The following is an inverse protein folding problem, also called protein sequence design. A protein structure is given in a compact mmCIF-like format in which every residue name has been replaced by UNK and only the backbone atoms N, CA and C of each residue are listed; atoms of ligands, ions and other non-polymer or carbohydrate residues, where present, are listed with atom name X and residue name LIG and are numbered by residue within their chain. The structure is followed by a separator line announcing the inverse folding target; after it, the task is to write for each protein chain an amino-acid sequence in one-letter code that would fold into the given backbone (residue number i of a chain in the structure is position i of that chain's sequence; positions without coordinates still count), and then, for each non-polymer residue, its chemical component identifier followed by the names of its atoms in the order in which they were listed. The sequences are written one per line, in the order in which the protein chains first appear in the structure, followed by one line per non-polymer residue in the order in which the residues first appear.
data_IF_820892704148
#
_entry.id   IF_820892704148
#
_cell.length_a   1.000
_cell.length_b   1.000
_cell.length_c   1.000
_cell.angle_alpha   90.00
_cell.angle_beta   90.00
_cell.angle_gamma   90.00
#
_symmetry.space_group_name_H-M   'P 1'
#
loop_
_entity.id
_entity.type
_entity.pdbx_description
1 polymer ?
#
# COMPACT_ATOMS: atom_id res chain seq x y z
N UNK A 1 15.68 15.74 -22.93
CA UNK A 1 15.30 16.74 -22.43
C UNK A 1 14.17 15.95 -20.99
N UNK A 2 14.31 16.03 -19.68
CA UNK A 2 13.82 15.26 -18.76
C UNK A 2 13.14 16.06 -18.11
N UNK A 3 11.79 15.62 -17.81
CA UNK A 3 10.44 16.27 -17.21
C UNK A 3 9.78 16.07 -16.01
N UNK A 4 9.34 16.70 -15.15
CA UNK A 4 8.59 15.77 -14.31
C UNK A 4 7.12 17.07 -14.18
N UNK A 5 6.48 15.92 -14.42
CA UNK A 5 4.67 16.42 -14.32
C UNK A 5 4.05 15.72 -13.34
N UNK A 6 2.88 16.43 -12.83
CA UNK A 6 1.74 15.81 -11.84
C UNK A 6 1.05 15.43 -12.50
N UNK A 7 0.65 13.91 -12.05
CA UNK A 7 -0.55 13.06 -12.87
C UNK A 7 -1.23 13.69 -12.38
N UNK A 8 -2.67 12.98 -13.72
CA UNK A 8 -3.77 13.33 -14.46
C UNK A 8 -4.68 12.58 -14.68
N UNK A 9 -4.35 11.27 -13.78
CA UNK A 9 -5.56 10.17 -13.95
C UNK A 9 -5.79 9.55 -15.37
N UNK A 10 -4.82 10.13 -16.65
CA UNK A 10 -5.33 9.10 -17.87
C UNK A 10 -5.10 8.03 -17.74
N UNK A 11 -6.06 6.98 -18.58
CA UNK A 11 -5.52 6.12 -18.81
C UNK A 11 -4.11 5.53 -19.10
N UNK A 12 -3.51 6.82 -20.08
CA UNK A 12 -2.49 5.86 -20.48
C UNK A 12 -1.10 5.80 -19.34
N UNK A 13 -1.17 7.07 -18.50
CA UNK A 13 -0.65 7.21 -17.14
C UNK A 13 -0.92 6.45 -16.16
N UNK A 14 -1.61 5.49 -15.86
CA UNK A 14 -2.28 4.26 -15.45
C UNK A 14 -1.76 3.08 -15.94
N UNK A 15 -1.48 2.83 -17.18
CA UNK A 15 -1.26 1.44 -18.07
C UNK A 15 0.10 1.84 -17.59
N UNK A 16 1.03 3.23 -17.70
CA UNK A 16 2.76 3.00 -17.38
C UNK A 16 2.88 3.40 -16.32
N UNK A 17 2.70 3.13 -15.34
CA UNK A 17 2.74 3.13 -13.99
C UNK A 17 2.46 2.04 -13.46
N UNK A 18 1.61 1.35 -14.14
CA UNK A 18 1.56 -0.16 -13.91
C UNK A 18 2.75 -0.82 -14.17
N UNK A 19 3.08 -0.79 -15.77
CA UNK A 19 4.17 -1.14 -16.30
C UNK A 19 5.30 -1.21 -15.72
N UNK A 20 5.82 0.20 -14.79
CA UNK A 20 7.02 0.03 -14.08
C UNK A 20 6.83 -0.77 -13.06
N UNK A 21 5.46 -0.69 -11.87
CA UNK A 21 5.69 -1.26 -10.83
C UNK A 21 5.89 -2.44 -10.70
N UNK A 22 5.69 -3.44 -12.19
CA UNK A 22 5.81 -4.57 -11.97
C UNK A 22 7.01 -4.64 -12.76
N UNK A 23 7.83 -3.98 -13.49
CA UNK A 23 8.92 -4.33 -13.44
C UNK A 23 9.87 -3.81 -12.40
N UNK A 24 9.23 -3.35 -11.02
CA UNK A 24 10.64 -3.00 -10.22
C UNK A 24 9.69 -4.15 -9.33
N UNK A 25 8.53 -4.39 -9.15
CA UNK A 25 8.35 -5.44 -8.03
C UNK A 25 7.47 -6.91 -8.90
N UNK A 26 8.30 -7.74 -9.00
CA UNK A 26 8.35 -8.76 -10.03
C UNK A 26 7.38 -10.27 -8.85
N UNK A 27 7.50 -10.05 -7.58
CA UNK A 27 6.86 -11.34 -6.60
C UNK A 27 5.46 -10.10 -6.51
N UNK A 28 4.78 -8.78 -7.05
CA UNK A 28 3.52 -8.62 -6.53
C UNK A 28 3.15 -7.56 -7.33
N UNK A 29 2.40 -9.06 -8.32
CA UNK A 29 1.89 -7.97 -9.66
C UNK A 29 0.76 -6.71 -9.26
N UNK A 30 0.95 -5.89 -10.14
CA UNK A 30 -0.15 -5.19 -9.91
C UNK A 30 -1.14 -4.77 -11.19
N UNK A 31 -2.21 -4.45 -10.63
CA UNK A 31 -3.27 -4.62 -11.98
C UNK A 31 -3.92 -2.94 -12.36
N UNK A 32 -4.23 -2.66 -13.38
CA UNK A 32 -4.19 -1.32 -13.94
C UNK A 32 -5.94 -1.07 -13.20
N UNK A 33 -6.31 -2.12 -12.65
CA UNK A 33 -8.23 -1.88 -11.98
C UNK A 33 -7.52 -1.13 -11.12
N UNK A 34 -7.03 -2.33 -10.41
CA UNK A 34 -6.42 -1.83 -8.47
C UNK A 34 -6.24 -0.61 -8.58
N UNK A 35 -5.11 0.43 -9.31
CA UNK A 35 -4.42 1.62 -9.37
C UNK A 35 -5.66 2.36 -9.53
N UNK A 36 -6.46 2.12 -10.62
CA UNK A 36 -7.66 2.94 -10.49
C UNK A 36 -8.32 3.01 -9.64
N UNK A 37 -8.72 1.99 -9.24
CA UNK A 37 -9.90 2.02 -8.21
C UNK A 37 -9.39 3.05 -6.78
N UNK A 38 -8.19 2.30 -6.38
CA UNK A 38 -7.24 3.10 -5.47
C UNK A 38 -7.17 4.42 -5.36
N UNK A 39 -7.06 5.29 -6.60
CA UNK A 39 -7.09 6.40 -6.96
C UNK A 39 -8.75 6.61 -7.08
N UNK A 40 -9.70 6.27 -7.17
CA UNK A 40 -10.86 6.41 -7.17
C UNK A 40 -11.30 6.42 -5.87
N UNK A 41 -11.11 6.03 -4.81
CA UNK A 41 -11.81 5.69 -3.86
C UNK A 41 -10.92 6.17 -2.93
N UNK A 42 -10.02 6.83 -3.14
CA UNK A 42 -8.94 7.38 -1.91
C UNK A 42 -9.70 8.59 -1.45
N UNK A 43 -9.59 8.14 -0.15
CA UNK A 43 -9.64 9.48 0.82
C UNK A 43 -9.24 11.09 0.70
N UNK A 44 -10.71 11.50 0.15
CA UNK A 44 -9.91 13.14 -0.46
C UNK A 44 -9.63 14.04 0.58
N UNK A 45 -10.27 13.95 1.42
CA UNK A 45 -9.74 14.90 3.01
C UNK A 45 -8.20 14.87 3.13
N UNK A 46 -7.38 13.46 2.99
CA UNK A 46 -5.87 13.29 2.94
C UNK A 46 -5.26 13.79 1.39
N UNK A 47 -4.29 14.56 1.94
CA UNK A 47 -3.34 14.77 0.72
C UNK A 47 -2.60 13.54 0.31
N UNK A 48 -3.16 13.16 -1.48
CA UNK A 48 -2.14 12.53 -2.27
C UNK A 48 -2.09 13.25 -3.32
N UNK A 49 -0.57 13.18 -3.59
CA UNK A 49 -0.47 13.10 -5.13
C UNK A 49 0.72 12.22 -5.91
N UNK A 50 0.61 12.66 -7.17
CA UNK A 50 2.04 11.58 -7.94
C UNK A 50 2.44 12.26 -9.40
N UNK A 51 3.78 12.25 -8.80
CA UNK A 51 4.53 12.58 -9.90
C UNK A 51 5.31 11.68 -10.83
N UNK A 52 5.30 12.07 -11.98
CA UNK A 52 5.69 11.43 -13.15
C UNK A 52 6.90 11.86 -13.87
N UNK A 53 7.92 11.28 -13.64
CA UNK A 53 9.30 11.43 -14.24
C UNK A 53 9.44 11.07 -15.92
N UNK A 54 9.61 12.19 -17.58
CA UNK A 54 9.68 11.52 -18.35
C UNK A 54 11.04 12.12 -18.93
N UNK A 55 11.53 11.04 -19.81
CA UNK A 55 12.88 11.48 -20.36
C UNK A 55 11.92 11.15 -22.16
N UNK A 56 12.51 12.43 -22.65
CA UNK A 56 11.40 12.37 -23.88
C UNK A 56 10.01 12.80 -23.43
N UNK A 57 9.40 11.31 -24.88
CA UNK A 57 8.04 11.47 -24.43
C UNK A 57 8.04 9.90 -23.19
N UNK A 58 8.52 8.84 -22.97
CA UNK A 58 8.86 8.31 -22.57
C UNK A 58 8.73 8.44 -20.71
N UNK A 59 7.31 7.55 -20.37
CA UNK A 59 7.60 7.70 -18.90
C UNK A 59 8.62 6.72 -17.95
N UNK A 60 9.53 6.99 -17.35
CA UNK A 60 10.52 6.40 -16.72
C UNK A 60 10.44 5.55 -15.47
N UNK A 61 9.33 6.49 -14.71
CA UNK A 61 9.38 6.21 -12.99
C UNK A 61 8.49 7.61 -12.53
N UNK A 62 8.05 7.10 -11.58
CA UNK A 62 6.93 8.02 -10.66
C UNK A 62 7.11 8.17 -9.12
N UNK A 63 6.93 9.10 -8.84
CA UNK A 63 6.76 8.78 -6.56
C UNK A 63 5.55 9.76 -6.63
N UNK A 64 4.68 8.56 -5.59
CA UNK A 64 3.49 8.97 -5.14
C UNK A 64 3.78 9.31 -3.63
N UNK A 65 2.54 9.98 -3.25
CA UNK A 65 3.12 10.11 -1.71
C UNK A 65 1.10 10.43 -1.02
N UNK A 66 1.05 9.90 0.14
CA UNK A 66 0.01 10.41 0.74
C UNK A 66 -0.10 10.58 1.94
N UNK A 67 -0.58 11.46 2.66
CA UNK A 67 -0.95 11.96 3.98
C UNK A 67 -1.17 10.43 4.87
N UNK A 68 -0.95 10.12 6.05
CA UNK A 68 -1.40 8.95 6.79
C UNK A 68 -2.61 9.68 7.77
N UNK A 69 -3.41 8.90 7.73
CA UNK A 69 -4.46 8.48 8.78
C UNK A 69 -3.72 8.29 10.54
N UNK A 70 -2.47 9.22 10.76
CA UNK A 70 -2.14 9.04 12.04
C UNK A 70 -2.71 10.60 12.80
N UNK A 71 -2.96 9.77 14.11
CA UNK A 71 -3.83 11.12 14.83
C UNK A 71 -3.51 12.30 15.12
N UNK A 72 -2.36 12.88 14.27
CA UNK A 72 -1.57 14.33 14.16
C UNK A 72 -1.59 14.27 12.57
N UNK A 73 -2.02 13.86 11.58
CA UNK A 73 -2.01 13.80 10.22
C UNK A 73 -0.53 14.09 9.51
N UNK A 74 0.45 14.35 10.88
CA UNK A 74 1.97 15.06 10.43
C UNK A 74 2.77 13.76 9.20
N UNK A 75 2.49 12.19 8.70
CA UNK A 75 3.07 11.54 8.38
C UNK A 75 2.34 11.43 7.21
N UNK A 76 3.47 11.41 6.18
CA UNK A 76 3.77 10.56 4.66
C UNK A 76 4.01 9.41 4.66
N UNK A 77 3.50 8.97 3.88
CA UNK A 77 3.78 7.61 3.28
C UNK A 77 4.46 7.76 1.86
N UNK A 78 5.29 7.39 1.25
CA UNK A 78 5.92 7.58 -0.34
C UNK A 78 6.22 6.52 -0.62
N UNK A 79 6.00 6.29 -2.33
CA UNK A 79 6.13 4.90 -3.17
C UNK A 79 7.69 5.28 -4.29
N UNK A 80 8.57 5.38 -4.47
CA UNK A 80 9.38 5.73 -5.92
C UNK A 80 9.87 4.44 -6.37
N UNK A 81 8.98 4.52 -7.50
CA UNK A 81 9.26 3.33 -8.85
C UNK A 81 9.76 4.04 -10.10
N UNK A 82 10.92 3.50 -10.29
CA UNK A 82 11.88 3.63 -11.45
C UNK A 82 12.03 2.66 -12.38
N UNK A 83 11.79 2.62 -13.46
CA UNK A 83 12.32 1.66 -14.63
C UNK A 83 13.49 1.01 -14.44
N UNK A 84 14.12 0.27 -14.28
CA UNK A 84 15.11 -0.42 -14.18
C UNK A 84 16.37 0.13 -15.06
N UNK A 85 15.63 0.40 -16.14
CA UNK A 85 16.65 0.37 -17.52
C UNK A 85 17.33 1.92 -17.48
N UNK A 86 16.86 2.70 -16.41
CA UNK A 86 17.05 4.43 -16.31
C UNK A 86 17.83 4.07 -14.70
N UNK A 87 18.75 3.22 -14.17
CA UNK A 87 19.29 3.45 -13.49
C UNK A 87 20.36 4.45 -13.10
N UNK A 88 19.87 5.27 -12.04
CA UNK A 88 21.17 5.98 -11.70
C UNK A 88 21.65 7.46 -12.08
N UNK A 89 20.71 8.01 -13.25
CA UNK A 89 21.38 9.40 -13.64
C UNK A 89 20.92 10.68 -12.55
N UNK A 90 20.39 10.57 -11.61
CA UNK A 90 19.67 11.43 -10.44
C UNK A 90 18.47 11.06 -10.39
N UNK A 91 17.42 10.47 -11.42
CA UNK A 91 15.85 10.66 -11.46
C UNK A 91 15.67 10.49 -10.31
N UNK A 92 15.65 9.77 -9.43
CA UNK A 92 15.28 9.31 -7.86
C UNK A 92 15.11 10.60 -7.57
N UNK A 93 16.45 11.15 -7.16
CA UNK A 93 16.82 12.86 -6.16
C UNK A 93 15.77 13.42 -6.82
N UNK A 94 15.88 13.57 -8.30
CA UNK A 94 15.06 14.86 -8.94
C UNK A 94 13.51 14.49 -8.53
N UNK A 95 12.80 13.19 -8.57
CA UNK A 95 11.45 13.08 -7.97
C UNK A 95 11.91 13.03 -6.52
N UNK A 96 12.16 12.76 -5.69
CA UNK A 96 12.34 12.80 -4.20
C UNK A 96 12.24 14.41 -3.59
N UNK A 97 13.05 14.91 -4.68
CA UNK A 97 13.13 16.49 -4.28
C UNK A 97 12.13 17.22 -4.76
N UNK A 98 11.64 17.01 -5.76
CA UNK A 98 10.17 17.64 -6.11
C UNK A 98 9.00 17.01 -5.21
N UNK A 99 8.67 16.01 -4.96
CA UNK A 99 8.24 15.56 -3.28
C UNK A 99 7.95 16.02 -2.22
N UNK A 100 9.26 16.36 -1.97
CA UNK A 100 9.54 16.86 -0.69
C UNK A 100 9.41 18.44 -0.94
N UNK A 101 9.55 19.31 -1.87
CA UNK A 101 8.79 20.94 -1.80
C UNK A 101 7.38 20.95 -2.01
N UNK A 102 6.50 19.29 -1.96
CA UNK A 102 5.32 19.78 -2.41
C UNK A 102 4.95 19.47 -1.11
N UNK A 103 5.25 17.94 -0.26
CA UNK A 103 5.17 17.65 1.25
C UNK A 103 5.21 18.75 2.46
N UNK A 104 6.20 19.62 2.54
CA UNK A 104 6.54 20.76 2.87
C UNK A 104 5.42 21.59 3.07
N UNK A 105 4.18 21.66 2.42
CA UNK A 105 3.53 22.90 1.87
C UNK A 105 2.30 22.57 2.98
N UNK A 106 2.43 20.99 3.17
CA UNK A 106 1.34 20.47 4.37
C UNK A 106 1.73 19.89 5.47
N UNK A 107 2.52 20.67 6.35
CA UNK A 107 2.85 20.61 7.66
C UNK A 107 3.76 18.59 7.84
N UNK A 108 3.63 18.46 7.29
CA UNK A 108 4.16 17.12 7.58
C UNK A 108 5.98 17.06 8.05
N UNK A 109 5.83 16.57 8.88
CA UNK A 109 7.43 16.40 9.70
C UNK A 109 7.68 15.04 9.74
N UNK A 110 6.93 13.84 9.10
CA UNK A 110 7.64 12.46 9.40
C UNK A 110 7.46 11.81 7.77
N UNK A 111 8.51 11.21 7.01
CA UNK A 111 8.42 10.83 6.06
C UNK A 111 8.43 9.06 6.16
N UNK A 112 7.73 8.11 5.94
CA UNK A 112 7.68 6.82 5.49
C UNK A 112 7.90 6.17 4.19
N UNK A 113 8.57 4.92 4.17
CA UNK A 113 9.08 4.13 2.83
C UNK A 113 9.01 2.96 3.31
N UNK A 114 8.69 2.26 2.50
CA UNK A 114 9.09 0.33 2.57
C UNK A 114 9.48 0.47 1.11
N UNK A 115 10.50 -0.45 1.33
CA UNK A 115 11.13 -1.14 0.26
C UNK A 115 11.88 -2.34 0.39
N UNK A 116 11.87 -3.24 -0.74
CA UNK A 116 11.85 -4.69 -0.45
C UNK A 116 13.10 -4.84 -0.97
N UNK A 117 13.84 -6.21 0.17
CA UNK A 117 15.48 -6.49 -0.16
C UNK A 117 15.95 -7.59 -1.86
N UNK A 118 15.64 -6.47 -2.42
CA UNK A 118 15.91 -7.38 -4.22
C UNK A 118 16.47 -6.48 -4.95
N UNK A 119 17.22 -6.71 -5.43
CA UNK A 119 18.30 -5.50 -6.77
C UNK A 119 17.57 -4.60 -6.86
N UNK A 120 15.85 -4.43 -7.60
CA UNK A 120 15.55 -3.81 -8.30
C UNK A 120 15.18 -2.04 -7.40
N UNK A 121 15.35 -2.48 -5.81
CA UNK A 121 15.19 -1.46 -4.74
C UNK A 121 16.87 -1.11 -4.45
N UNK A 122 17.88 -1.28 -4.88
CA UNK A 122 18.89 -1.01 -4.66
C UNK A 122 19.28 0.36 -4.82
N UNK A 123 18.91 1.12 -6.20
CA UNK A 123 19.02 2.72 -5.61
C UNK A 123 18.32 3.27 -4.82
N UNK A 124 16.99 2.97 -4.30
CA UNK A 124 15.67 3.54 -3.67
C UNK A 124 16.69 3.34 -2.22
N UNK A 125 17.42 1.99 -1.49
CA UNK A 125 18.04 2.31 -0.65
C UNK A 125 19.39 3.05 -0.43
N UNK A 126 20.14 3.24 -2.00
CA UNK A 126 21.27 4.55 -1.42
C UNK A 126 20.28 5.59 -1.28
N UNK A 127 19.30 6.00 -1.72
CA UNK A 127 18.79 7.11 -1.88
C UNK A 127 18.63 7.23 -0.44
N UNK A 128 17.81 6.12 0.49
CA UNK A 128 17.30 6.53 1.34
C UNK A 128 18.33 7.32 2.38
N UNK A 129 20.06 5.81 2.60
CA UNK A 129 20.81 6.26 3.38
C UNK A 129 21.65 7.15 2.97
N UNK A 130 21.61 8.01 1.70
CA UNK A 130 21.37 9.94 1.59
C UNK A 130 21.27 10.62 1.88
N UNK A 131 20.45 10.33 1.59
CA UNK A 131 18.81 11.48 2.75
C UNK A 131 18.58 11.06 4.66
N UNK A 132 19.41 10.25 4.95
CA UNK A 132 20.05 9.88 6.67
C UNK A 132 18.01 9.12 6.99
N UNK A 133 17.72 8.46 5.76
CA UNK A 133 16.72 7.59 6.73
C UNK A 133 17.05 6.99 7.73
N UNK A 134 16.59 6.75 8.93
CA UNK A 134 16.36 5.47 9.44
C UNK A 134 15.69 4.54 9.18
N UNK A 135 16.24 2.78 9.44
CA UNK A 135 15.23 1.90 9.71
C UNK A 135 14.50 1.89 10.95
N UNK A 136 12.89 1.82 10.66
CA UNK A 136 12.37 2.10 12.27
C UNK A 136 11.46 0.37 11.88
N UNK A 137 11.35 -0.18 11.11
CA UNK A 137 10.68 -1.66 11.30
C UNK A 137 11.45 -2.30 10.00
N UNK A 138 11.34 -3.98 10.39
CA UNK A 138 11.08 -4.89 9.55
C UNK A 138 10.49 -5.96 9.20
N UNK A 139 10.05 -5.88 8.37
CA UNK A 139 8.49 -7.13 7.86
C UNK A 139 9.40 -8.37 7.30
N UNK A 140 8.57 -9.57 7.78
CA UNK A 140 9.34 -10.74 6.47
C UNK A 140 8.15 -11.61 6.40
N UNK A 141 7.83 -11.65 4.94
CA UNK A 141 6.90 -12.19 4.06
C UNK A 141 7.12 -13.49 3.74
N UNK A 142 6.62 -14.22 3.90
CA UNK A 142 6.28 -16.27 3.42
C UNK A 142 5.19 -16.17 2.83
N UNK A 143 5.59 -16.86 1.33
CA UNK A 143 5.04 -17.97 0.48
C UNK A 143 4.60 -19.14 0.72
N UNK A 144 3.63 -19.72 0.71
CA UNK A 144 3.92 -21.35 0.11
C UNK A 144 3.45 -21.96 -1.38
N UNK A 145 3.14 -22.61 -1.76
CA UNK A 145 2.18 -23.25 -3.25
C UNK A 145 1.56 -23.80 -2.42
N UNK A 146 0.29 -23.45 -2.06
CA UNK A 146 -0.73 -24.05 -2.01
C UNK A 146 -1.69 -25.53 -2.36
N UNK A 147 -1.05 -26.02 -3.52
CA UNK A 147 -0.71 -27.28 -3.95
C UNK A 147 -0.32 -28.37 -3.37
N UNK A 148 0.98 -27.79 -2.43
CA UNK A 148 1.97 -28.72 -1.52
C UNK A 148 1.15 -28.74 -0.34
N UNK A 149 -0.01 -28.23 0.16
CA UNK A 149 -0.75 -28.03 1.59
C UNK A 149 -1.05 -28.97 1.67
N UNK A 150 -0.85 -30.59 2.54
CA UNK A 150 -1.72 -31.38 3.11
C UNK A 150 -2.86 -30.92 4.10
N UNK A 151 -4.17 -31.09 3.15
CA UNK A 151 -5.22 -30.51 4.67
C UNK A 151 -5.55 -31.30 5.23
N UNK A 152 -5.27 -32.87 5.01
CA UNK A 152 -5.57 -34.11 5.85
C UNK A 152 -5.13 -33.95 7.43
N UNK A 153 -3.62 -33.22 7.25
CA UNK A 153 -3.36 -33.00 8.90
C UNK A 153 -3.52 -32.09 9.56
N UNK A 154 -4.61 -31.37 9.15
CA UNK A 154 -5.51 -30.62 9.61
C UNK A 154 -7.10 -31.22 10.26
N UNK A 155 -7.59 -32.51 9.83
CA UNK A 155 -8.82 -32.48 10.20
C UNK A 155 -8.52 -32.88 11.83
N UNK A 156 -7.73 -33.37 12.07
CA UNK A 156 -8.15 -33.04 13.92
C UNK A 156 -8.39 -32.05 14.29
N UNK A 157 -7.87 -31.09 14.04
CA UNK A 157 -8.14 -29.89 14.78
C UNK A 157 -9.36 -29.17 14.21
N UNK A 158 -9.88 -29.93 12.86
CA UNK A 158 -11.13 -28.89 12.30
C UNK A 158 -12.32 -29.86 13.80
N UNK A 159 -12.08 -30.92 13.33
CA UNK A 159 -13.50 -31.90 14.37
C UNK A 159 -13.12 -31.46 16.00
N UNK A 160 -12.11 -30.76 16.52
CA UNK A 160 -11.47 -30.14 17.84
C UNK A 160 -12.26 -29.30 17.89
N UNK A 161 -11.94 -28.22 16.74
CA UNK A 161 -12.83 -26.87 16.83
C UNK A 161 -13.79 -27.12 16.83
N UNK A 162 -14.84 -27.73 15.83
CA UNK A 162 -16.13 -27.89 15.83
C UNK A 162 -16.59 -28.62 17.02
N UNK A 163 -16.49 -29.93 17.53
CA UNK A 163 -16.69 -30.16 18.98
C UNK A 163 -16.69 -29.25 19.94
N UNK A 164 -16.10 -28.06 19.69
CA UNK A 164 -15.91 -26.98 20.77
C UNK A 164 -17.09 -26.04 20.38
N UNK A 165 -18.33 -26.34 19.39
CA UNK A 165 -18.97 -25.19 18.84
C UNK A 165 -18.10 -23.77 17.92
N UNK A 166 -16.86 -24.22 17.52
CA UNK A 166 -16.32 -23.67 16.51
C UNK A 166 -17.02 -23.70 15.78
N UNK A 167 -17.71 -22.29 14.47
CA UNK A 167 -17.88 -22.53 13.35
C UNK A 167 -17.11 -21.56 12.73
N UNK A 168 -16.80 -22.47 11.29
CA UNK A 168 -16.29 -20.86 9.97
C UNK A 168 -17.22 -20.53 8.95
N UNK A 169 -17.99 -18.97 8.78
CA UNK A 169 -18.58 -18.75 7.91
C UNK A 169 -17.61 -17.74 6.79
N UNK A 170 -17.98 -17.61 5.92
CA UNK A 170 -17.16 -16.82 5.28
C UNK A 170 -18.68 -15.44 5.47
N UNK A 171 -17.74 -14.00 4.43
CA UNK A 171 -18.28 -12.86 4.83
C UNK A 171 -19.81 -12.88 4.26
N UNK A 172 -20.08 -13.33 2.76
CA UNK A 172 -21.79 -13.56 2.42
C UNK A 172 -22.56 -14.29 3.00
N UNK A 173 -22.40 -15.49 4.01
CA UNK A 173 -23.11 -16.08 5.09
C UNK A 173 -23.28 -14.68 6.31
N UNK A 174 -22.14 -14.11 6.95
CA UNK A 174 -22.94 -13.45 7.96
C UNK A 174 -23.28 -11.91 7.16
N UNK A 175 -23.03 -11.42 6.13
CA UNK A 175 -23.94 -10.70 5.34
C UNK A 175 -25.71 -11.04 5.60
N UNK A 176 -25.71 -11.92 5.21
CA UNK A 176 -27.50 -12.36 5.24
C UNK A 176 -28.15 -12.76 6.30
N UNK A 177 -27.04 -13.25 7.54
CA UNK A 177 -27.86 -14.30 8.62
C UNK A 177 -27.28 -13.32 9.50
N UNK A 178 -26.62 -12.26 10.19
CA UNK A 178 -26.17 -11.62 10.95
C UNK A 178 -26.53 -9.86 10.89
N UNK A 179 -27.52 -9.26 11.57
CA UNK A 179 -27.95 -7.83 11.67
C UNK A 179 -26.74 -7.01 12.30
N UNK A 180 -25.82 -6.13 11.38
CA UNK A 180 -25.09 -5.41 11.72
C UNK A 180 -23.47 -5.89 11.85
N UNK A 181 -23.31 -6.96 11.09
CA UNK A 181 -22.17 -7.58 10.88
C UNK A 181 -21.25 -6.91 10.45
N UNK A 182 -21.17 -5.74 9.81
CA UNK A 182 -19.86 -4.49 9.71
C UNK A 182 -19.76 -4.06 10.44
N UNK A 183 -20.39 -3.81 11.36
CA UNK A 183 -20.35 -2.91 12.87
C UNK A 183 -19.06 -3.82 13.41
N UNK A 184 -19.91 -5.30 13.95
CA UNK A 184 -19.16 -6.30 14.50
C UNK A 184 -17.64 -6.87 13.42
N UNK A 185 -17.54 -6.70 12.23
CA UNK A 185 -16.90 -6.84 11.67
C UNK A 185 -15.26 -5.44 11.15
N UNK A 186 -16.13 -4.44 11.93
CA UNK A 186 -15.27 -3.30 12.18
C UNK A 186 -14.57 -3.22 13.19
N UNK A 187 -15.06 -3.52 14.29
CA UNK A 187 -14.77 -3.88 16.07
C UNK A 187 -13.70 -4.79 15.97
N UNK A 188 -13.89 -6.03 15.25
CA UNK A 188 -13.12 -7.25 15.55
C UNK A 188 -11.30 -6.71 14.28
N UNK A 189 -11.78 -6.16 13.80
CA UNK A 189 -10.85 -5.51 12.44
C UNK A 189 -10.19 -4.43 13.41
N UNK A 190 -10.45 -3.41 14.11
CA UNK A 190 -9.75 -2.27 14.91
C UNK A 190 -9.19 -2.87 16.22
N UNK A 191 -9.52 -3.83 17.39
CA UNK A 191 -9.46 -4.88 18.32
C UNK A 191 -7.94 -5.54 17.49
N UNK A 192 -8.36 -6.36 16.80
CA UNK A 192 -7.18 -7.17 16.23
C UNK A 192 -6.29 -6.48 15.73
N UNK A 193 -6.36 -4.89 15.07
CA UNK A 193 -5.86 -3.81 14.26
C UNK A 193 -4.65 -3.49 15.71
N UNK A 194 -4.88 -3.50 17.21
CA UNK A 194 -4.15 -2.35 18.39
C UNK A 194 -3.07 -3.83 18.42
N UNK A 195 -3.12 -5.01 18.28
CA UNK A 195 -1.66 -5.96 18.14
C UNK A 195 -0.83 -6.55 17.16
N UNK A 196 -1.16 -5.35 15.88
CA UNK A 196 -0.19 -5.17 14.88
C UNK A 196 0.86 -4.25 15.44
N UNK A 197 2.10 -4.54 14.81
CA UNK A 197 3.10 -3.90 15.11
C UNK A 197 3.12 -2.53 14.33
N UNK A 198 2.97 -0.90 15.14
CA UNK A 198 3.70 -0.05 13.90
C UNK A 198 4.65 0.68 14.10
N UNK A 199 4.98 1.50 13.19
CA UNK A 199 6.50 1.76 13.41
C UNK A 199 6.36 2.87 14.42
N UNK A 200 7.78 3.25 15.18
CA UNK A 200 7.87 3.79 16.56
C UNK A 200 7.57 5.45 16.33
N UNK A 201 6.73 5.38 17.11
CA UNK A 201 5.42 7.07 16.85
C UNK A 201 4.65 7.59 15.89
N UNK A 202 4.38 6.11 15.49
CA UNK A 202 3.06 6.01 14.08
C UNK A 202 2.20 5.31 14.97
N UNK A 203 1.07 6.12 15.55
CA UNK A 203 -0.07 5.71 15.95
C UNK A 203 -1.02 5.21 15.24
N UNK A 204 -2.29 4.40 15.52
CA UNK A 204 -3.31 4.11 14.25
C UNK A 204 -4.61 5.25 14.97
N UNK A 205 -5.16 5.32 14.13
CA UNK A 205 -6.49 5.52 13.99
C UNK A 205 -7.31 4.85 13.33
N UNK A 206 -8.70 5.28 14.23
CA UNK A 206 -9.47 4.16 14.03
C UNK A 206 -10.53 5.01 12.90
N UNK A 207 -10.77 4.04 11.50
CA UNK A 207 -10.98 4.51 10.41
C UNK A 207 -12.83 4.59 10.75
N UNK A 208 -13.33 6.31 9.61
CA UNK A 208 -14.61 6.12 10.05
C UNK A 208 -15.03 5.04 9.59
N UNK A 209 -16.69 4.58 9.95
CA UNK A 209 -17.43 3.37 9.87
C UNK A 209 -17.86 3.49 8.29
N UNK A 210 -18.24 4.93 7.92
CA UNK A 210 -19.03 4.67 6.99
C UNK A 210 -17.69 4.50 5.90
N UNK A 211 -16.96 4.62 5.87
CA UNK A 211 -15.59 4.42 5.00
C UNK A 211 -14.94 2.89 5.26
N UNK A 212 -15.01 2.50 6.57
CA UNK A 212 -14.68 0.97 6.13
C UNK A 212 -15.98 0.44 5.63
N UNK A 213 -17.07 0.77 5.87
CA UNK A 213 -18.32 0.03 5.01
C UNK A 213 -17.98 0.12 3.30
N UNK A 214 -17.55 1.23 3.14
CA UNK A 214 -17.26 1.41 1.58
C UNK A 214 -15.99 0.55 1.48
N UNK A 215 -14.86 0.45 2.21
CA UNK A 215 -14.10 -0.71 1.45
C UNK A 215 -14.29 -1.92 1.46
N UNK A 216 -14.98 -2.67 2.50
CA UNK A 216 -15.28 -3.79 2.32
C UNK A 216 -16.55 -4.02 1.25
N UNK A 217 -17.35 -2.79 0.45
CA UNK A 217 -18.23 -3.60 -0.55
C UNK A 217 -17.99 -3.50 -1.55
N UNK A 218 -16.41 -2.63 -1.81
CA UNK A 218 -15.54 -2.67 -2.97
C UNK A 218 -14.93 -4.01 -3.03
N UNK A 219 -14.47 -4.49 -2.43
CA UNK A 219 -13.84 -5.58 -1.96
C UNK A 219 -15.02 -6.75 -2.43
N UNK A 220 -15.97 -6.77 -1.84
CA UNK A 220 -17.22 -7.64 -2.45
C UNK A 220 -17.68 -7.97 -3.90
N UNK A 221 -17.18 -6.66 -4.50
CA UNK A 221 -17.95 -6.34 -6.15
C UNK A 221 -16.85 -6.93 -7.05
N UNK A 222 -15.55 -7.14 -6.46
CA UNK A 222 -14.72 -7.77 -7.44
C UNK A 222 -14.42 -8.96 -7.18
#
# INVERSE_FOLDING_TARGET
MITIKKFTATSNEFQEITRIKNLVDHDSISHIDDLKNSWINRDKTLISNNFLIYKKNTLIGNISYNQGRDGNSKTAFYTLNLDPRYNDNGYRELLYNKMIKDVKKFNCNKLLTTIYEHSNYNGNKKLLIRKKFKLVQTNREYSCDIRKIDLTKYQPLIKRLESKGIKLYDSKYEMKNWPNHYKKLEELCWTYGQDIPMPKGVEREREPFNEFIKDQTDYEKN
#
